data_IF_130627533309
#
_entry.id   IF_130627533309
#
_cell.length_a   1.000
_cell.length_b   1.000
_cell.length_c   1.000
_cell.angle_alpha   90.00
_cell.angle_beta   90.00
_cell.angle_gamma   90.00
#
_symmetry.space_group_name_H-M   'P 1'
#
loop_
_entity.id
_entity.type
_entity.pdbx_description
1 polymer ?
#
# COMPACT_ATOMS: atom_id res chain seq x y z
N UNK A 1 -11.48 -36.20 -8.50
CA UNK A 1 -12.43 -36.40 -7.78
C UNK A 1 -12.92 -35.50 -6.58
N UNK A 2 -12.27 -36.43 -5.54
CA UNK A 2 -11.69 -35.39 -4.18
C UNK A 2 -10.63 -34.55 -4.17
N UNK A 3 -9.97 -34.22 -5.13
CA UNK A 3 -8.88 -33.31 -5.38
C UNK A 3 -9.55 -32.10 -5.84
N UNK A 4 -10.61 -32.20 -6.74
CA UNK A 4 -11.38 -30.83 -7.68
C UNK A 4 -12.47 -29.81 -6.44
N UNK A 5 -12.90 -31.45 -5.42
CA UNK A 5 -13.67 -30.70 -4.34
C UNK A 5 -12.87 -29.28 -3.55
N UNK A 6 -11.53 -30.43 -2.91
CA UNK A 6 -10.33 -29.40 -2.36
C UNK A 6 -9.94 -28.82 -2.46
N UNK A 7 -9.61 -28.71 -4.11
CA UNK A 7 -9.26 -27.20 -4.87
C UNK A 7 -10.23 -26.57 -5.00
N UNK A 8 -11.31 -26.66 -5.46
CA UNK A 8 -12.24 -25.47 -4.99
C UNK A 8 -12.55 -24.91 -4.05
N UNK A 9 -13.09 -25.52 -2.83
CA UNK A 9 -13.09 -25.50 -1.85
C UNK A 9 -11.83 -24.64 -1.02
N UNK A 10 -10.97 -24.54 -1.24
CA UNK A 10 -9.30 -23.80 -1.24
C UNK A 10 -9.61 -22.34 -2.15
N UNK A 11 -9.78 -22.58 -2.85
CA UNK A 11 -9.96 -21.47 -4.26
C UNK A 11 -10.82 -20.65 -3.84
N UNK A 12 -12.37 -20.91 -3.67
CA UNK A 12 -13.24 -20.75 -2.68
C UNK A 12 -12.61 -19.91 -1.44
N UNK A 13 -12.22 -20.16 -0.39
CA UNK A 13 -11.87 -19.98 1.09
C UNK A 13 -10.82 -18.21 0.35
N UNK A 14 -9.57 -18.32 -0.36
CA UNK A 14 -8.98 -17.68 -0.96
C UNK A 14 -9.61 -16.50 -1.49
N UNK A 15 -10.55 -16.98 -2.16
CA UNK A 15 -11.15 -15.59 -2.86
C UNK A 15 -12.26 -14.53 -1.96
N UNK A 16 -13.22 -15.83 -1.21
CA UNK A 16 -13.72 -15.15 -0.37
C UNK A 16 -13.01 -14.44 0.79
N UNK A 17 -11.62 -14.52 1.19
CA UNK A 17 -10.64 -13.95 2.40
C UNK A 17 -10.13 -12.44 1.93
N UNK A 18 -9.79 -12.88 0.42
CA UNK A 18 -9.58 -11.54 -0.62
C UNK A 18 -10.94 -10.47 -0.44
N UNK A 19 -11.53 -11.11 -0.93
CA UNK A 19 -12.94 -10.24 -1.14
C UNK A 19 -12.84 -9.53 0.29
N UNK A 20 -13.30 -10.04 1.15
CA UNK A 20 -13.37 -9.93 2.80
C UNK A 20 -12.42 -8.36 2.80
N UNK A 21 -11.08 -8.87 2.67
CA UNK A 21 -10.28 -8.18 2.61
C UNK A 21 -10.12 -6.54 2.20
N UNK A 22 -10.82 -6.88 0.87
CA UNK A 22 -10.95 -5.49 -0.20
C UNK A 22 -11.86 -5.18 0.17
N UNK A 23 -13.25 -5.19 0.60
CA UNK A 23 -14.36 -4.15 1.24
C UNK A 23 -13.99 -3.84 2.73
N UNK A 24 -13.12 -4.81 3.85
CA UNK A 24 -12.80 -3.84 4.82
C UNK A 24 -11.95 -3.06 4.56
N UNK A 25 -10.86 -2.82 3.41
CA UNK A 25 -9.78 -1.47 3.11
C UNK A 25 -9.99 -0.63 1.69
N UNK A 26 -11.48 -1.23 1.27
CA UNK A 26 -11.83 -0.09 0.35
C UNK A 26 -11.07 0.23 -0.89
N UNK A 27 -9.88 -0.36 -0.93
CA UNK A 27 -8.53 -0.23 -1.74
C UNK A 27 -7.80 -1.23 -1.73
N UNK A 28 -7.19 -1.66 -3.11
CA UNK A 28 -6.30 -2.64 -3.03
C UNK A 28 -4.58 -2.00 -2.18
N UNK A 29 -4.53 -1.03 -2.38
CA UNK A 29 -3.19 -0.64 -1.46
C UNK A 29 -3.88 -0.16 -0.36
N UNK A 30 -4.66 -0.16 0.28
CA UNK A 30 -4.92 0.06 1.41
C UNK A 30 -5.36 -1.72 2.17
N UNK A 31 -5.40 -2.60 1.47
CA UNK A 31 -5.33 -4.09 1.99
C UNK A 31 -3.93 -4.29 1.83
N UNK A 32 -3.14 -4.03 0.84
CA UNK A 32 -1.98 -4.39 1.23
C UNK A 32 -1.13 -3.69 2.66
N UNK A 33 -1.27 -2.53 2.75
CA UNK A 33 -0.87 -1.81 3.84
C UNK A 33 -1.63 -2.09 5.30
N UNK A 34 -2.82 -2.66 5.10
CA UNK A 34 -3.28 -3.13 6.35
C UNK A 34 -4.18 -2.73 7.16
N UNK A 35 -4.90 -1.46 6.33
CA UNK A 35 -5.86 -0.45 6.79
C UNK A 35 -6.48 0.39 5.59
N UNK A 36 -7.65 1.08 5.89
CA UNK A 36 -8.30 2.01 5.10
C UNK A 36 -7.47 3.56 4.99
N UNK A 37 -7.26 3.46 3.60
CA UNK A 37 -7.09 4.69 3.30
C UNK A 37 -7.73 5.85 3.21
N UNK A 38 -7.74 7.01 4.53
CA UNK A 38 -8.46 8.29 4.79
C UNK A 38 -8.29 9.09 3.73
N UNK A 39 -7.41 9.37 3.47
CA UNK A 39 -6.60 10.83 2.41
C UNK A 39 -5.44 10.16 1.67
N UNK A 40 -5.42 10.81 0.29
CA UNK A 40 -3.81 10.71 0.12
C UNK A 40 -3.82 12.11 0.50
N UNK A 41 -2.26 12.36 0.89
CA UNK A 41 -1.66 13.65 1.12
C UNK A 41 -0.96 14.17 -0.25
N UNK A 42 -0.62 13.42 -0.84
CA UNK A 42 0.10 14.02 -2.13
C UNK A 42 1.24 13.06 -2.71
N UNK A 43 1.50 13.67 -3.88
CA UNK A 43 2.52 12.10 -4.35
C UNK A 43 4.31 12.87 -5.03
N UNK A 44 5.34 12.45 -4.36
CA UNK A 44 6.70 13.31 -4.97
C UNK A 44 6.78 12.26 -5.91
N UNK A 45 7.35 12.51 -6.96
CA UNK A 45 7.92 12.04 -8.49
C UNK A 45 9.67 12.00 -8.00
N UNK A 46 9.76 10.52 -7.99
CA UNK A 46 11.43 10.22 -7.42
C UNK A 46 12.12 9.90 -8.71
N UNK A 47 11.45 9.60 -9.88
CA UNK A 47 12.11 9.67 -11.24
C UNK A 47 11.16 9.41 -12.37
N UNK A 48 11.42 10.40 -13.29
CA UNK A 48 10.32 10.73 -14.71
C UNK A 48 10.95 9.88 -15.98
N UNK A 49 11.41 9.02 -16.45
CA UNK A 49 12.22 8.63 -17.77
C UNK A 49 11.05 8.69 -18.80
N UNK A 50 11.55 8.35 -20.04
CA UNK A 50 10.79 7.97 -21.10
C UNK A 50 10.00 6.58 -21.21
N UNK A 51 10.66 5.76 -20.60
CA UNK A 51 10.38 4.90 -20.08
C UNK A 51 10.08 4.07 -18.60
N UNK A 52 10.12 4.65 -17.41
CA UNK A 52 9.96 4.28 -16.38
C UNK A 52 9.62 5.83 -15.63
N UNK A 53 8.52 5.54 -14.75
CA UNK A 53 8.13 6.93 -13.84
C UNK A 53 7.75 6.28 -12.37
N UNK A 54 8.77 6.71 -11.42
CA UNK A 54 8.89 6.47 -9.89
C UNK A 54 7.99 7.51 -9.03
N UNK A 55 7.05 6.85 -8.51
CA UNK A 55 5.96 7.86 -7.48
C UNK A 55 6.08 7.42 -6.35
N UNK A 56 6.25 8.34 -5.29
CA UNK A 56 6.45 8.08 -3.94
C UNK A 56 4.85 9.06 -3.69
N UNK A 57 3.87 7.71 -3.11
CA UNK A 57 2.59 7.96 -2.69
C UNK A 57 2.42 8.40 -1.24
N UNK A 58 2.03 9.50 -0.45
CA UNK A 58 1.86 9.86 0.88
C UNK A 58 0.18 9.13 1.43
N UNK A 59 -0.10 8.55 2.14
CA UNK A 59 -1.72 8.55 2.59
C UNK A 59 -1.95 8.48 4.06
N UNK A 60 -2.48 9.43 4.55
CA UNK A 60 -3.37 8.79 5.64
C UNK A 60 -4.13 7.76 6.26
N UNK A 61 -3.60 6.90 6.88
CA UNK A 61 -4.21 5.10 7.07
C UNK A 61 -4.74 5.31 8.53
N UNK A 62 -5.84 4.39 8.38
CA UNK A 62 -6.44 3.77 9.61
C UNK A 62 -6.65 2.31 9.50
N UNK A 63 -6.49 1.89 10.89
CA UNK A 63 -6.18 0.81 11.27
C UNK A 63 -7.50 0.11 11.27
N UNK A 64 -7.68 -0.95 11.49
CA UNK A 64 -9.31 -1.80 11.93
C UNK A 64 -9.91 -1.04 13.05
N UNK A 65 -8.48 -1.03 13.80
CA UNK A 65 -8.45 -0.48 15.51
C UNK A 65 -8.64 0.88 15.67
N UNK A 66 -9.02 1.58 14.43
CA UNK A 66 -9.14 3.45 15.05
C UNK A 66 -7.52 3.85 14.86
N UNK A 67 -6.93 2.95 15.02
CA UNK A 67 -5.45 3.77 15.15
C UNK A 67 -4.92 4.34 13.36
N UNK A 68 -4.93 5.43 13.88
CA UNK A 68 -4.15 6.20 12.33
C UNK A 68 -2.82 6.10 12.16
N UNK A 69 -2.10 5.88 10.90
CA UNK A 69 -1.04 6.00 10.68
C UNK A 69 -0.77 6.21 9.19
N UNK A 70 0.35 6.61 8.85
CA UNK A 70 1.25 6.91 7.53
C UNK A 70 1.69 5.91 7.13
N UNK A 71 0.87 5.41 5.55
CA UNK A 71 0.65 4.72 4.63
C UNK A 71 1.84 5.79 3.72
N UNK A 72 3.48 5.21 2.88
CA UNK A 72 4.11 5.58 1.87
C UNK A 72 4.10 4.25 0.76
N UNK A 73 3.79 4.96 -0.73
CA UNK A 73 3.84 3.27 -1.57
C UNK A 73 4.69 4.07 -2.41
N UNK A 74 6.01 3.44 -2.52
CA UNK A 74 6.93 3.96 -4.13
C UNK A 74 6.05 2.40 -5.09
N UNK A 75 5.35 3.77 -5.96
CA UNK A 75 5.17 3.05 -7.02
C UNK A 75 6.28 2.99 -8.75
N UNK A 76 6.14 1.99 -9.18
CA UNK A 76 7.22 2.17 -10.22
C UNK A 76 6.29 1.56 -11.42
N UNK A 77 6.53 2.34 -12.64
CA UNK A 77 5.29 2.25 -13.78
C UNK A 77 6.64 1.65 -14.80
N UNK A 78 6.56 0.75 -15.89
CA UNK A 78 7.28 0.25 -17.03
C UNK A 78 6.37 0.09 -17.93
N UNK A 79 6.37 -0.08 -19.20
CA UNK A 79 5.47 -0.60 -20.14
C UNK A 79 5.19 -1.96 -19.87
N UNK A 80 5.77 -2.87 -19.28
CA UNK A 80 5.58 -3.96 -19.32
C UNK A 80 5.50 -4.96 -17.62
N UNK A 81 5.72 -3.59 -16.94
CA UNK A 81 5.64 -4.10 -15.46
C UNK A 81 5.24 -2.84 -14.45
N UNK A 82 4.32 -3.18 -13.24
CA UNK A 82 4.03 -2.13 -12.72
C UNK A 82 4.58 -2.93 -10.81
N UNK A 83 5.20 -2.22 -10.54
CA UNK A 83 5.44 -2.39 -8.79
C UNK A 83 5.04 -1.51 -7.90
N UNK A 84 4.42 -1.97 -6.76
CA UNK A 84 4.24 -1.09 -5.27
C UNK A 84 4.88 -1.56 -4.75
N UNK A 85 5.33 -0.82 -3.84
CA UNK A 85 6.53 -0.97 -2.50
C UNK A 85 5.60 -0.24 -1.18
N UNK A 86 4.93 -1.31 -0.59
CA UNK A 86 4.16 -0.52 0.48
C UNK A 86 4.77 -0.24 1.99
N UNK A 87 5.02 0.81 2.51
CA UNK A 87 6.00 1.08 3.78
C UNK A 87 4.82 1.86 4.52
N UNK A 88 4.75 0.71 5.79
CA UNK A 88 3.77 1.33 6.68
C UNK A 88 4.55 2.25 7.87
N UNK A 89 4.44 3.34 7.94
CA UNK A 89 5.07 4.17 8.98
C UNK A 89 4.30 4.64 10.41
N UNK A 90 4.82 4.55 11.50
CA UNK A 90 4.42 4.84 12.32
C UNK A 90 4.28 6.16 12.48
N UNK A 91 3.68 6.81 13.89
CA UNK A 91 3.82 8.29 13.62
C UNK A 91 4.86 8.78 14.45
N UNK A 92 5.48 8.23 14.88
CA UNK A 92 7.13 7.94 15.61
C UNK A 92 8.08 8.00 14.01
N UNK A 93 7.96 6.91 13.45
CA UNK A 93 8.65 6.68 12.46
C UNK A 93 8.56 7.72 11.25
N UNK A 94 7.66 8.45 10.99
CA UNK A 94 7.11 9.42 10.26
C UNK A 94 8.05 11.12 10.79
N UNK A 95 7.75 11.18 11.97
CA UNK A 95 8.22 12.11 12.92
C UNK A 95 10.39 11.96 12.17
N UNK A 96 10.72 11.10 12.95
CA UNK A 96 12.05 10.97 12.42
C UNK A 96 12.58 10.75 10.96
N UNK A 97 11.50 10.45 9.96
CA UNK A 97 11.95 10.57 8.38
C UNK A 97 11.91 11.93 8.03
N UNK A 98 10.65 12.83 8.77
CA UNK A 98 10.63 14.54 8.77
C UNK A 98 12.05 14.88 9.06
N UNK A 99 12.57 14.71 10.20
CA UNK A 99 13.49 15.29 10.50
C UNK A 99 14.85 15.11 9.85
N UNK A 100 15.12 13.60 9.52
CA UNK A 100 16.09 13.04 8.52
C UNK A 100 16.18 14.09 7.06
N UNK A 101 14.84 14.48 6.42
CA UNK A 101 14.55 15.08 5.09
C UNK A 101 15.14 16.69 5.67
N UNK A 102 14.64 17.03 6.80
CA UNK A 102 15.02 18.49 7.20
C UNK A 102 16.45 18.90 7.29
N UNK A 103 16.98 17.71 7.74
CA UNK A 103 18.50 17.99 7.76
C UNK A 103 19.18 17.42 6.47
N UNK A 104 18.95 17.05 5.41
CA UNK A 104 19.06 16.71 4.38
C UNK A 104 18.93 18.42 3.07
N UNK A 105 18.19 19.23 3.74
CA UNK A 105 17.43 20.21 2.85
C UNK A 105 18.82 21.49 3.47
N UNK A 106 19.41 21.36 5.13
CA UNK A 106 20.13 22.31 5.63
C UNK A 106 21.14 22.33 4.95
#
# INVERSE_FOLDING_TARGET
MWFDYVFWAFFAFVLAHMAWRYFRSGSFTGAMLGGKIKREIGQASASSGSFSSQTLKVYTMESSDGESFIGMSLVSKAPLAASMQPIKLSKSQAQDLVQLLQQALA
#
